data_IF_461728033933
#
_entry.id   IF_461728033933
#
_cell.length_a   1.000
_cell.length_b   1.000
_cell.length_c   1.000
_cell.angle_alpha   90.00
_cell.angle_beta   90.00
_cell.angle_gamma   90.00
#
_symmetry.space_group_name_H-M   'P 1'
#
loop_
_entity.id
_entity.type
_entity.pdbx_description
1 polymer ?
#
# COMPACT_ATOMS: atom_id res chain seq x y z
N UNK A 1 -1.18 34.31 -1.46
CA UNK A 1 -0.04 34.09 -1.29
C UNK A 1 -0.38 32.58 -1.44
N UNK A 2 -0.13 32.16 -2.66
CA UNK A 2 -0.91 30.53 -2.47
C UNK A 2 0.58 29.53 -1.96
N UNK A 3 0.31 28.80 -1.14
CA UNK A 3 0.90 27.62 -0.48
C UNK A 3 1.59 26.51 -1.33
N UNK A 4 3.28 27.03 -1.45
CA UNK A 4 3.73 26.20 -1.98
C UNK A 4 4.07 24.67 -1.50
N UNK A 5 3.35 24.13 -0.24
CA UNK A 5 3.70 23.27 0.79
C UNK A 5 3.57 22.38 0.38
N UNK A 6 2.88 21.87 -0.64
CA UNK A 6 2.40 20.41 -0.98
C UNK A 6 3.79 19.25 -1.35
N UNK A 7 4.66 19.70 -2.14
CA UNK A 7 6.15 19.24 -2.40
C UNK A 7 6.85 18.64 -1.49
N UNK A 8 6.86 19.48 0.08
CA UNK A 8 7.87 19.44 1.05
C UNK A 8 7.11 18.66 2.27
N UNK A 9 5.55 18.06 2.06
CA UNK A 9 5.48 17.75 3.20
C UNK A 9 5.92 16.04 3.29
N UNK A 10 6.67 15.69 4.19
CA UNK A 10 7.56 14.18 3.90
C UNK A 10 6.35 13.21 4.01
N UNK A 11 4.99 13.76 4.74
CA UNK A 11 3.69 12.69 4.91
C UNK A 11 2.97 12.34 3.81
N UNK A 12 2.92 13.43 2.78
CA UNK A 12 3.03 12.74 1.62
C UNK A 12 3.62 12.24 0.68
N UNK A 13 4.89 11.67 0.97
CA UNK A 13 5.50 11.28 0.33
C UNK A 13 5.64 9.99 0.84
N UNK A 14 5.73 9.50 2.06
CA UNK A 14 5.32 8.31 2.96
C UNK A 14 4.04 7.59 2.57
N UNK A 15 2.78 8.45 2.78
CA UNK A 15 1.66 7.66 2.06
C UNK A 15 1.78 7.77 0.37
N UNK A 16 2.26 7.78 -0.38
CA UNK A 16 2.62 7.44 -1.45
C UNK A 16 3.33 6.03 -1.79
N UNK A 17 4.09 6.07 -1.30
CA UNK A 17 5.35 4.80 -0.66
C UNK A 17 4.43 3.62 -0.02
N UNK A 18 3.51 3.79 0.88
CA UNK A 18 2.52 3.36 1.38
C UNK A 18 1.60 2.22 0.59
N UNK A 19 1.05 3.22 0.15
CA UNK A 19 0.24 2.98 -1.17
C UNK A 19 0.54 2.05 -1.84
N UNK A 20 1.91 2.54 -2.47
CA UNK A 20 2.72 1.78 -3.50
C UNK A 20 2.54 0.33 -2.94
N UNK A 21 3.26 0.26 -1.85
CA UNK A 21 3.47 -1.13 -1.11
C UNK A 21 2.36 -1.86 -1.03
N UNK A 22 1.01 -1.45 -0.75
CA UNK A 22 -0.21 -1.67 -0.49
C UNK A 22 -0.82 -2.35 -1.74
N UNK A 23 -0.75 -1.76 -3.07
CA UNK A 23 -0.96 -1.85 -4.49
C UNK A 23 -0.13 -3.58 -4.82
N UNK A 24 0.67 -3.61 -3.72
CA UNK A 24 2.00 -5.12 -4.37
C UNK A 24 1.63 -5.58 -3.09
N UNK A 25 1.33 -5.43 -2.11
CA UNK A 25 0.40 -6.61 -1.52
C UNK A 25 -0.54 -7.47 -1.61
N UNK A 26 -1.62 -6.35 -2.04
CA UNK A 26 -2.70 -7.03 -2.09
C UNK A 26 -2.75 -8.21 -3.33
N UNK A 27 -2.04 -8.32 -4.51
CA UNK A 27 -2.06 -9.59 -5.52
C UNK A 27 -1.17 -10.64 -4.65
N UNK A 28 -0.11 -10.29 -3.80
CA UNK A 28 0.57 -10.85 -3.25
C UNK A 28 -0.55 -12.06 -2.20
N UNK A 29 -1.29 -11.29 -1.48
CA UNK A 29 -1.94 -11.92 -0.98
C UNK A 29 -3.09 -12.82 -1.48
N UNK A 30 -3.49 -12.06 -2.65
CA UNK A 30 -4.25 -13.22 -3.28
C UNK A 30 -3.98 -14.24 -3.73
N UNK A 31 -2.62 -13.78 -4.70
CA UNK A 31 -2.12 -15.59 -5.10
C UNK A 31 -1.37 -16.00 -4.06
N UNK A 32 -1.44 -15.78 -2.90
CA UNK A 32 -1.24 -16.45 -1.58
C UNK A 32 -2.47 -17.08 -0.86
N UNK A 33 -3.57 -16.71 -1.14
CA UNK A 33 -4.82 -17.25 -0.63
C UNK A 33 -5.40 -18.50 -1.38
N UNK A 34 -5.23 -18.30 -3.36
CA UNK A 34 -5.20 -18.81 -4.21
C UNK A 34 -4.31 -20.27 -4.18
N UNK A 35 -3.36 -20.25 -3.70
CA UNK A 35 -2.17 -21.03 -3.97
C UNK A 35 -2.48 -22.20 -2.40
N UNK A 36 -2.63 -21.53 -1.61
CA UNK A 36 -3.34 -22.06 -0.56
C UNK A 36 -4.42 -22.92 -0.78
N UNK A 37 -5.46 -22.36 -1.63
CA UNK A 37 -6.76 -22.92 -2.20
C UNK A 37 -6.43 -24.62 -2.63
N UNK A 38 -5.36 -24.19 -3.59
CA UNK A 38 -5.26 -25.52 -4.56
C UNK A 38 -4.18 -26.22 -3.56
N UNK A 39 -3.51 -25.91 -2.71
CA UNK A 39 -2.57 -26.70 -2.62
C UNK A 39 -3.09 -27.81 -1.14
N UNK A 40 -2.73 -29.72 -2.05
CA UNK A 40 -3.13 -30.45 -1.06
C UNK A 40 -1.76 -30.56 0.25
N UNK A 41 -1.34 -29.67 0.13
CA UNK A 41 -0.42 -30.10 2.05
C UNK A 41 0.09 -28.84 2.06
N UNK A 42 -0.29 -28.43 3.42
CA UNK A 42 0.09 -27.20 4.02
C UNK A 42 1.82 -27.26 3.95
N UNK A 43 2.81 -27.82 3.75
CA UNK A 43 3.95 -27.89 3.67
C UNK A 43 4.51 -27.84 2.20
N UNK A 44 3.80 -27.60 0.62
CA UNK A 44 3.96 -27.66 -0.19
C UNK A 44 5.01 -26.18 -0.05
N UNK A 45 6.22 -26.06 -0.82
CA UNK A 45 7.48 -25.17 -1.06
C UNK A 45 6.98 -23.86 -2.02
N UNK A 46 5.81 -23.83 -2.82
CA UNK A 46 4.89 -22.58 -3.55
C UNK A 46 4.61 -21.80 -1.97
N UNK A 47 3.78 -22.69 -1.11
CA UNK A 47 2.66 -22.08 -0.33
C UNK A 47 3.74 -21.17 0.96
N UNK A 48 5.09 -21.99 1.20
CA UNK A 48 6.10 -21.60 1.65
C UNK A 48 6.74 -20.05 1.56
N UNK A 49 7.16 -20.34 0.29
CA UNK A 49 7.46 -19.02 -0.55
C UNK A 49 6.47 -18.11 -0.59
N UNK A 50 5.53 -17.83 -0.94
CA UNK A 50 4.43 -17.21 -1.03
C UNK A 50 3.96 -16.38 0.11
N UNK A 51 4.05 -17.03 0.97
CA UNK A 51 4.23 -17.36 3.11
C UNK A 51 5.01 -15.99 3.07
N UNK A 52 6.38 -16.11 2.72
CA UNK A 52 7.48 -15.40 3.18
C UNK A 52 7.63 -13.95 2.82
N UNK A 53 7.56 -14.25 0.99
CA UNK A 53 6.93 -13.40 0.60
C UNK A 53 6.17 -12.06 1.45
N UNK A 54 4.92 -12.24 1.35
CA UNK A 54 3.51 -11.80 1.66
C UNK A 54 4.06 -11.31 3.60
N UNK A 55 4.91 -12.16 4.20
CA UNK A 55 4.95 -12.01 5.61
C UNK A 55 6.40 -10.75 5.58
N UNK A 56 7.37 -10.54 4.74
CA UNK A 56 8.23 -9.78 4.63
C UNK A 56 7.64 -8.54 4.34
N UNK A 57 6.57 -8.40 3.33
CA UNK A 57 5.95 -7.35 2.51
C UNK A 57 5.11 -6.75 3.26
N UNK A 58 4.01 -7.35 4.36
CA UNK A 58 3.67 -6.69 5.31
C UNK A 58 4.36 -6.51 6.57
N UNK A 59 5.28 -7.00 7.05
CA UNK A 59 6.33 -6.37 8.00
C UNK A 59 6.73 -4.74 7.69
N UNK A 60 7.61 -5.19 6.23
CA UNK A 60 7.67 -3.65 6.02
C UNK A 60 6.70 -2.76 5.83
N UNK A 61 5.45 -3.00 5.44
CA UNK A 61 4.24 -1.82 5.14
C UNK A 61 4.08 -1.24 6.58
N UNK A 62 3.89 -2.85 7.53
CA UNK A 62 3.22 -1.97 9.36
C UNK A 62 4.43 -1.67 9.77
N UNK A 63 5.69 -1.23 9.02
CA UNK A 63 6.63 -0.34 10.17
C UNK A 63 6.61 0.98 9.71
N UNK A 64 6.11 0.64 7.73
CA UNK A 64 5.78 2.43 7.34
C UNK A 64 4.52 3.01 8.01
N UNK A 65 3.58 2.22 8.13
CA UNK A 65 2.63 2.68 8.92
C UNK A 65 2.57 2.94 10.28
N UNK A 66 3.36 2.49 11.22
CA UNK A 66 3.56 3.13 12.22
C UNK A 66 3.93 4.18 12.27
N UNK A 67 5.08 4.54 11.86
CA UNK A 67 5.43 6.15 11.06
C UNK A 67 4.77 7.11 10.74
N UNK A 68 3.67 6.63 9.96
CA UNK A 68 2.84 7.77 9.46
C UNK A 68 1.64 7.68 10.61
N UNK A 69 1.21 6.85 11.85
CA UNK A 69 0.42 6.86 12.36
C UNK A 69 1.39 7.49 13.68
N UNK A 70 2.55 7.63 13.73
CA UNK A 70 3.18 8.74 14.71
C UNK A 70 3.01 9.99 14.62
N UNK A 71 3.28 9.61 13.21
CA UNK A 71 3.14 11.53 12.19
C UNK A 71 1.70 11.80 13.05
N UNK A 72 0.53 11.55 12.13
CA UNK A 72 -0.64 11.73 12.48
C UNK A 72 -0.60 12.67 13.99
N UNK A 73 -0.45 11.63 14.90
CA UNK A 73 -0.58 11.74 16.40
C UNK A 73 0.11 13.37 16.66
N UNK A 74 1.41 13.11 16.16
CA UNK A 74 1.94 14.67 16.41
C UNK A 74 1.49 15.95 15.74
N UNK A 75 0.90 15.86 14.79
CA UNK A 75 0.06 16.97 14.08
C UNK A 75 -0.91 16.98 14.56
N UNK A 76 -1.94 16.04 15.10
CA UNK A 76 -3.38 15.93 16.20
C UNK A 76 -3.31 17.38 17.09
N UNK A 77 -2.05 16.74 17.74
CA UNK A 77 -1.84 17.89 18.74
C UNK A 77 -1.54 19.06 18.85
N UNK A 78 -0.66 19.58 17.52
CA UNK A 78 -0.66 21.21 17.06
C UNK A 78 -0.65 21.64 15.89
N UNK A 79 -2.24 21.30 15.00
CA UNK A 79 -2.17 21.09 13.38
C UNK A 79 -1.28 22.46 12.77
N UNK A 80 -1.97 23.86 14.00
CA UNK A 80 -1.91 25.13 13.12
C UNK A 80 0.00 25.41 13.40
N UNK A 81 0.78 24.65 14.39
CA UNK A 81 2.35 24.64 14.11
C UNK A 81 2.61 23.96 12.56
N UNK A 82 1.95 23.16 12.65
CA UNK A 82 2.79 22.66 10.70
C UNK A 82 2.09 23.55 9.64
N UNK A 83 0.70 24.40 10.00
CA UNK A 83 0.04 25.25 8.97
C UNK A 83 -0.47 24.35 8.17
N UNK A 84 -1.20 23.39 8.85
CA UNK A 84 -2.20 21.90 8.49
C UNK A 84 -3.66 22.68 8.83
N UNK A 85 -4.34 22.54 8.09
CA UNK A 85 -6.40 22.90 8.02
C UNK A 85 -6.59 21.03 8.77
N UNK A 86 -7.35 21.79 9.75
CA UNK A 86 -8.29 20.42 10.45
C UNK A 86 -8.73 19.29 9.68
N UNK A 87 -8.96 19.59 8.31
CA UNK A 87 -9.84 18.51 7.79
C UNK A 87 -8.74 17.88 6.54
N UNK A 88 -7.18 18.28 6.66
CA UNK A 88 -6.26 17.35 6.06
C UNK A 88 -5.99 16.56 7.61
N UNK A 89 -5.86 17.06 8.78
CA UNK A 89 -5.61 15.98 9.70
C UNK A 89 -6.84 14.54 9.71
N UNK A 90 -7.90 15.17 9.88
CA UNK A 90 -8.88 13.92 9.80
C UNK A 90 -8.52 13.33 8.30
N UNK A 91 -8.12 13.92 7.30
CA UNK A 91 -7.86 12.91 6.01
C UNK A 91 -6.97 11.91 6.72
N UNK A 92 -5.61 12.22 6.97
CA UNK A 92 -4.54 11.62 7.30
C UNK A 92 -4.76 10.57 8.26
N UNK A 93 -6.06 10.87 9.35
CA UNK A 93 -6.26 9.86 10.14
C UNK A 93 -6.98 8.76 9.79
N UNK A 94 -8.15 8.79 8.74
CA UNK A 94 -9.11 8.10 7.99
C UNK A 94 -8.38 7.21 7.27
N UNK A 95 -7.19 7.68 6.33
CA UNK A 95 -6.14 7.21 5.86
C UNK A 95 -5.36 5.77 6.91
N UNK A 96 -4.89 6.28 7.43
CA UNK A 96 -4.11 5.35 8.60
C UNK A 96 -4.87 4.38 8.96
N UNK A 97 -5.86 4.92 9.37
CA UNK A 97 -7.04 3.48 9.87
C UNK A 97 -7.47 2.90 9.00
N UNK A 98 -7.64 3.20 7.90
CA UNK A 98 -8.07 2.30 6.70
C UNK A 98 -7.17 1.36 6.27
N UNK A 99 -5.99 1.72 6.13
CA UNK A 99 -4.77 0.75 5.61
C UNK A 99 -4.32 0.10 6.93
N UNK A 100 -4.09 0.63 8.13
CA UNK A 100 -4.24 -0.07 9.68
C UNK A 100 -4.93 -1.52 9.72
N UNK A 101 -6.40 -1.34 9.50
CA UNK A 101 -7.41 -2.02 9.27
C UNK A 101 -7.12 -3.38 8.62
N UNK A 102 -6.96 -2.84 7.68
CA UNK A 102 -6.67 -3.92 6.21
C UNK A 102 -4.91 -4.64 6.08
N UNK A 103 -4.06 -3.90 7.11
CA UNK A 103 -2.62 -4.30 6.99
C UNK A 103 -2.79 -6.15 7.81
N UNK A 104 -4.18 -5.28 8.94
CA UNK A 104 -3.97 -5.64 10.28
C UNK A 104 -5.11 -6.84 10.03
N UNK A 105 -5.98 -7.00 9.17
CA UNK A 105 -6.84 -8.30 8.91
C UNK A 105 -6.10 -8.97 7.75
N UNK A 106 -5.38 -8.82 7.18
CA UNK A 106 -4.22 -9.44 6.12
C UNK A 106 -3.36 -10.53 7.23
N UNK A 107 -2.65 -9.74 8.54
CA UNK A 107 -1.72 -10.49 8.80
C UNK A 107 -2.45 -11.58 9.96
N UNK A 108 -3.52 -10.98 10.34
CA UNK A 108 -4.61 -12.07 11.45
C UNK A 108 -5.13 -13.09 10.55
N UNK A 109 -5.41 -13.00 9.06
CA UNK A 109 -5.08 -14.09 8.42
C UNK A 109 -4.14 -14.95 8.09
N UNK A 110 -3.27 -14.56 8.05
CA UNK A 110 -2.02 -15.12 7.77
C UNK A 110 -1.24 -16.04 8.95
N UNK A 111 -1.97 -15.30 9.99
CA UNK A 111 -1.76 -16.44 11.24
C UNK A 111 -2.56 -17.20 11.77
N UNK A 112 -4.11 -17.03 11.87
CA UNK A 112 -4.94 -18.00 11.46
C UNK A 112 -4.63 -19.65 10.99
N UNK A 113 -4.35 -18.94 9.32
CA UNK A 113 -3.45 -20.35 9.32
C UNK A 113 -2.15 -21.02 9.74
N UNK A 114 -1.73 -20.36 10.14
CA UNK A 114 -0.34 -21.09 10.74
C UNK A 114 -0.95 -22.15 11.79
N UNK A 115 -1.65 -21.67 12.66
CA UNK A 115 -2.47 -21.89 13.72
C UNK A 115 -3.06 -23.46 13.01
N UNK A 116 -4.37 -23.33 12.09
CA UNK A 116 -4.85 -24.45 11.70
C UNK A 116 -3.94 -25.90 11.32
N UNK A 117 -2.92 -25.41 10.54
CA UNK A 117 -1.97 -25.87 9.90
C UNK A 117 -0.83 -27.01 10.85
N UNK A 118 -0.79 -26.19 11.87
CA UNK A 118 -0.17 -26.46 13.51
C UNK A 118 -0.94 -27.54 14.33
N UNK A 119 -1.84 -27.22 14.32
CA UNK A 119 -3.37 -27.90 15.29
C UNK A 119 -3.47 -29.15 14.99
N UNK A 120 -3.52 -29.40 13.31
CA UNK A 120 -3.93 -30.12 12.45
C UNK A 120 -2.90 -31.63 12.52
N UNK A 121 -1.73 -31.11 12.59
CA UNK A 121 -0.04 -31.74 12.45
C UNK A 121 0.07 -32.14 14.39
N UNK A 122 -0.77 -32.27 15.17
CA UNK A 122 -0.80 -32.63 16.68
C UNK A 122 -1.48 -33.84 17.01
N UNK A 123 -2.63 -34.19 16.03
CA UNK A 123 -3.45 -34.84 16.26
C UNK A 123 -3.20 -36.43 15.77
N UNK A 124 -2.08 -36.49 15.03
CA UNK A 124 -1.22 -37.69 14.96
C UNK A 124 -0.51 -38.12 15.45
N UNK A 125 0.02 -37.69 16.16
CA UNK A 125 1.34 -37.86 17.43
C UNK A 125 1.22 -38.35 18.58
N UNK A 126 0.01 -38.94 18.65
CA UNK A 126 -0.99 -39.31 20.26
C UNK A 126 -1.24 -41.08 20.32
N UNK A 127 -0.66 -41.91 19.05
CA UNK A 127 -1.45 -43.08 18.87
C UNK A 127 0.15 -43.96 18.16
N UNK A 128 1.17 -44.07 18.74
CA UNK A 128 2.28 -44.57 18.43
C UNK A 128 2.70 -45.23 19.49
N UNK A 129 1.59 -46.40 20.00
CA UNK A 129 2.13 -47.60 20.68
C UNK A 129 2.18 -48.55 19.47
N UNK A 130 3.76 -48.48 19.36
CA UNK A 130 4.04 -50.03 18.11
C UNK A 130 3.82 -50.81 19.03
N UNK A 131 3.09 -52.01 18.65
CA UNK A 131 2.75 -53.34 18.77
C UNK A 131 4.51 -54.16 18.83
N UNK A 132 5.06 -54.55 19.82
CA UNK A 132 6.67 -55.55 20.15
C UNK A 132 6.31 -56.90 18.92
N UNK A 133 7.27 -56.60 18.05
CA UNK A 133 7.59 -57.41 17.17
C UNK A 133 7.82 -58.75 17.20
N UNK A 134 6.85 -59.70 18.44
CA UNK A 134 6.92 -61.10 18.84
C UNK A 134 5.45 -61.67 17.96
N UNK A 135 4.60 -60.89 17.37
CA UNK A 135 3.02 -61.21 17.50
C UNK A 135 2.55 -61.98 16.05
N UNK A 136 4.01 -62.02 15.27
CA UNK A 136 3.76 -62.06 13.91
C UNK A 136 3.27 -63.43 13.28
N UNK A 137 1.87 -63.85 13.53
CA UNK A 137 1.28 -65.03 13.04
C UNK A 137 -0.25 -64.56 11.89
N UNK A 138 -0.56 -63.10 11.84
CA UNK A 138 -1.50 -63.00 10.95
C UNK A 138 -1.58 -61.80 10.01
N UNK A 139 -0.61 -63.01 8.98
CA UNK A 139 -1.05 -61.86 7.72
C UNK A 139 -1.58 -61.07 7.07
N UNK A 140 -2.89 -61.49 7.26
CA UNK A 140 -4.10 -60.76 6.50
C UNK A 140 -4.84 -60.49 7.16
N UNK A 141 -4.60 -59.98 8.59
CA UNK A 141 -5.08 -59.03 9.36
C UNK A 141 -4.57 -57.68 9.40
N UNK A 142 -3.43 -57.74 9.03
CA UNK A 142 -2.74 -56.68 8.68
C UNK A 142 -2.82 -55.93 7.54
N UNK A 143 -3.33 -56.31 6.37
CA UNK A 143 -3.65 -55.94 5.29
C UNK A 143 -4.92 -55.27 4.81
N UNK A 144 -5.94 -55.60 5.99
CA UNK A 144 -7.06 -54.71 6.41
C UNK A 144 -7.31 -53.80 7.33
N UNK A 145 -6.65 -53.91 8.47
CA UNK A 145 -6.03 -52.87 8.95
C UNK A 145 -5.57 -51.96 8.25
N UNK A 146 -4.34 -51.83 7.70
CA UNK A 146 -3.61 -51.16 6.69
C UNK A 146 -4.81 -50.48 5.39
N UNK A 147 -5.63 -50.87 5.12
CA UNK A 147 -6.75 -50.76 4.37
C UNK A 147 -7.74 -49.78 5.01
N UNK A 148 -8.01 -50.34 6.15
CA UNK A 148 -9.38 -49.23 6.68
C UNK A 148 -8.69 -48.04 7.45
N UNK A 149 -7.07 -47.86 7.71
CA UNK A 149 -6.21 -46.48 8.16
C UNK A 149 -6.08 -46.22 6.97
N UNK A 150 -5.87 -46.40 5.78
CA UNK A 150 -6.22 -45.58 5.05
C UNK A 150 -6.94 -44.99 4.14
N UNK A 151 -8.42 -45.25 4.14
CA UNK A 151 -9.67 -44.76 4.15
C UNK A 151 -9.72 -44.17 5.26
N UNK A 152 -9.64 -44.43 6.56
CA UNK A 152 -9.89 -43.38 7.19
C UNK A 152 -9.14 -41.77 7.41
N UNK A 153 -7.85 -42.24 6.85
CA UNK A 153 -6.66 -40.80 6.17
C UNK A 153 -7.54 -39.99 5.12
N UNK A 154 -7.81 -41.18 4.29
CA UNK A 154 -8.35 -40.10 2.95
C UNK A 154 -9.80 -39.33 3.28
N UNK A 155 -10.90 -40.08 4.50
CA UNK A 155 -12.02 -39.80 4.75
C UNK A 155 -11.70 -38.40 5.58
N UNK A 156 -10.65 -38.55 6.31
CA UNK A 156 -10.17 -37.17 7.57
C UNK A 156 -9.24 -35.83 6.23
N UNK A 157 -9.32 -36.55 5.06
CA UNK A 157 -8.37 -35.80 4.27
C UNK A 157 -9.60 -34.73 3.48
N UNK A 158 -10.75 -35.49 3.38
CA UNK A 158 -12.09 -34.87 2.47
C UNK A 158 -12.95 -33.61 3.40
N UNK A 159 -12.75 -34.25 4.93
CA UNK A 159 -13.21 -33.56 5.81
C UNK A 159 -12.35 -32.05 5.66
N UNK A 160 -10.94 -32.36 5.97
CA UNK A 160 -10.17 -31.16 5.61
C UNK A 160 -10.28 -30.40 4.48
N UNK A 161 -10.50 -31.21 3.50
CA UNK A 161 -10.88 -29.98 2.23
C UNK A 161 -12.27 -29.41 2.44
N UNK A 162 -13.29 -29.86 2.51
CA UNK A 162 -14.53 -29.15 2.85
C UNK A 162 -14.79 -28.10 3.79
N UNK A 163 -13.96 -28.13 4.79
CA UNK A 163 -13.96 -26.69 5.50
C UNK A 163 -12.52 -25.68 4.95
N UNK A 164 -11.71 -26.19 4.43
CA UNK A 164 -11.06 -25.52 3.35
C UNK A 164 -11.86 -24.74 2.25
N UNK A 165 -12.43 -25.33 1.83
CA UNK A 165 -13.43 -24.88 0.58
C UNK A 165 -14.14 -23.63 1.14
N UNK A 166 -15.22 -24.14 2.13
CA UNK A 166 -15.61 -22.91 2.54
C UNK A 166 -14.78 -21.55 2.63
N UNK A 167 -13.80 -22.00 3.78
CA UNK A 167 -12.71 -20.44 4.02
C UNK A 167 -12.51 -19.74 2.44
N UNK A 168 -11.76 -20.89 1.46
CA UNK A 168 -11.59 -20.54 0.06
C UNK A 168 -12.58 -20.23 -0.50
N UNK A 169 -13.66 -20.88 -0.55
CA UNK A 169 -14.85 -19.82 -1.11
C UNK A 169 -15.18 -18.27 -0.48
N UNK A 170 -15.27 -18.03 0.13
CA UNK A 170 -15.59 -16.55 0.86
C UNK A 170 -14.04 -16.01 0.36
N UNK A 171 -12.99 -16.55 0.53
CA UNK A 171 -11.41 -15.57 0.27
C UNK A 171 -11.76 -15.67 -0.92
N UNK A 172 -12.30 -16.21 -2.05
CA UNK A 172 -11.80 -16.39 -3.37
C UNK A 172 -12.71 -15.04 -3.62
N UNK A 173 -14.02 -14.92 -3.02
CA UNK A 173 -14.64 -13.82 -3.09
C UNK A 173 -14.04 -12.38 -2.86
N UNK A 174 -13.33 -12.25 -1.92
CA UNK A 174 -12.73 -11.26 -1.34
C UNK A 174 -12.06 -11.27 -2.06
N UNK A 175 -11.02 -11.94 -2.68
CA UNK A 175 -9.61 -12.36 -3.74
C UNK A 175 -10.31 -11.24 -5.49
N UNK A 176 -11.39 -11.55 -5.63
CA UNK A 176 -12.20 -11.57 -6.94
C UNK A 176 -12.70 -9.85 -6.59
N UNK A 177 -13.66 -9.41 -5.24
CA UNK A 177 -14.05 -8.37 -4.99
C UNK A 177 -12.49 -7.43 -4.87
N UNK A 178 -11.60 -7.66 -4.39
CA UNK A 178 -10.23 -7.03 -4.49
C UNK A 178 -9.72 -6.89 -5.46
N UNK A 179 -9.80 -8.05 -6.55
CA UNK A 179 -9.14 -7.86 -7.91
C UNK A 179 -10.04 -6.55 -8.83
N UNK A 180 -11.50 -6.93 -8.69
CA UNK A 180 -12.28 -5.87 -9.33
C UNK A 180 -11.91 -4.39 -8.98
N UNK A 181 -11.51 -4.64 -7.34
CA UNK A 181 -11.41 -2.66 -6.79
C UNK A 181 -10.00 -2.48 -7.45
N UNK A 182 -9.12 -3.30 -7.62
CA UNK A 182 -8.16 -2.70 -7.98
C UNK A 182 -7.91 -2.23 -9.34
N UNK A 183 -8.68 -2.92 -10.35
CA UNK A 183 -9.01 -2.68 -11.63
C UNK A 183 -9.82 -1.43 -11.85
N UNK A 184 -10.68 -0.98 -11.07
CA UNK A 184 -11.62 0.51 -10.47
C UNK A 184 -10.61 1.47 -10.40
N UNK A 185 -9.31 1.30 -9.17
CA UNK A 185 -8.23 2.21 -9.08
C UNK A 185 -7.08 2.29 -9.52
N UNK A 186 -7.20 1.27 -10.72
CA UNK A 186 -6.19 1.71 -11.61
C UNK A 186 -6.96 2.76 -12.90
N UNK A 187 -8.08 2.66 -13.31
CA UNK A 187 -9.05 3.47 -14.08
C UNK A 187 -9.01 4.65 -13.07
N UNK A 188 -9.14 5.09 -12.04
CA UNK A 188 -8.76 6.32 -11.49
C UNK A 188 -7.24 7.13 -11.56
N UNK A 189 -6.52 6.18 -11.76
CA UNK A 189 -4.74 6.98 -11.70
C UNK A 189 -4.76 7.44 -13.13
N UNK A 190 -6.00 6.73 -13.88
CA UNK A 190 -5.88 7.78 -15.45
C UNK A 190 -6.23 9.06 -15.55
N UNK A 191 -7.29 9.29 -14.48
CA UNK A 191 -8.18 10.44 -14.57
C UNK A 191 -7.30 11.51 -13.78
N UNK A 192 -6.42 11.07 -12.75
CA UNK A 192 -5.39 11.57 -11.84
C UNK A 192 -4.26 12.34 -12.53
N UNK A 193 -3.62 11.44 -13.33
CA UNK A 193 -2.39 11.73 -14.67
C UNK A 193 -3.23 13.01 -15.69
N UNK A 194 -4.88 12.72 -16.13
CA UNK A 194 -5.47 13.62 -17.11
C UNK A 194 -5.59 14.99 -16.03
N UNK A 195 -5.83 14.68 -15.00
CA UNK A 195 -5.91 16.26 -14.11
C UNK A 195 -4.41 16.96 -13.53
N UNK A 196 -3.21 15.95 -13.15
CA UNK A 196 -2.17 16.59 -13.34
C UNK A 196 -1.47 17.47 -14.98
N UNK A 197 -1.62 16.39 -15.75
CA UNK A 197 -1.33 17.15 -17.13
C UNK A 197 -2.30 18.33 -17.34
N UNK A 198 -3.81 18.43 -17.19
CA UNK A 198 -4.44 19.88 -17.16
C UNK A 198 -3.97 20.49 -16.39
N UNK A 199 -3.69 20.74 -15.26
CA UNK A 199 -2.78 21.12 -14.53
C UNK A 199 -1.34 21.91 -14.60
N UNK A 200 -0.87 21.14 -14.72
CA UNK A 200 0.67 21.59 -15.47
C UNK A 200 0.33 22.40 -16.49
N UNK A 201 -0.19 21.97 -17.68
CA UNK A 201 -0.45 22.89 -18.90
C UNK A 201 -1.05 24.58 -18.27
N UNK A 202 -2.16 24.30 -17.53
CA UNK A 202 -2.39 25.50 -16.61
C UNK A 202 -1.20 26.56 -16.09
N UNK A 203 -0.45 25.84 -15.44
CA UNK A 203 0.95 26.20 -14.50
C UNK A 203 1.97 27.27 -15.31
N UNK A 204 2.34 25.94 -16.21
CA UNK A 204 3.32 26.63 -17.47
C UNK A 204 2.74 27.78 -18.25
N UNK A 205 1.28 27.89 -18.32
CA UNK A 205 0.65 29.09 -18.94
C UNK A 205 0.65 30.11 -18.18
N UNK A 206 0.23 29.83 -17.14
CA UNK A 206 1.01 31.35 -16.08
C UNK A 206 1.79 31.83 -15.87
N UNK A 207 2.76 30.62 -15.61
CA UNK A 207 4.51 31.25 -15.21
C UNK A 207 5.00 31.88 -16.51
N UNK A 208 4.62 31.72 -17.76
CA UNK A 208 4.66 31.89 -19.18
C UNK A 208 4.14 33.97 -18.86
N UNK A 209 2.84 34.31 -18.71
CA UNK A 209 2.54 35.22 -18.33
C UNK A 209 3.06 36.03 -17.09
N UNK A 210 3.28 35.38 -16.24
CA UNK A 210 4.39 35.99 -15.12
C UNK A 210 5.71 36.96 -15.56
N UNK A 211 6.17 35.71 -16.18
CA UNK A 211 7.20 36.32 -17.12
C UNK A 211 7.38 37.26 -18.05
N UNK A 212 6.09 37.22 -18.78
CA UNK A 212 5.78 38.20 -19.70
C UNK A 212 5.49 39.78 -18.81
N UNK A 213 4.61 39.25 -17.79
CA UNK A 213 4.47 41.27 -17.24
C UNK A 213 5.88 41.31 -16.41
N UNK A 214 6.38 40.64 -15.97
CA UNK A 214 7.73 41.36 -15.15
C UNK A 214 8.72 41.62 -16.03
N UNK A 215 9.19 41.62 -16.93
CA UNK A 215 9.46 41.80 -18.20
C UNK A 215 9.10 43.42 -19.08
N UNK A 216 7.59 42.76 -18.96
CA UNK A 216 6.83 44.53 -19.33
C UNK A 216 6.68 45.80 -18.40
N UNK A 217 6.84 45.41 -17.12
CA UNK A 217 6.89 45.83 -16.24
C UNK A 217 8.29 47.18 -16.23
N UNK A 218 9.22 45.97 -15.78
CA UNK A 218 10.61 46.13 -16.12
C UNK A 218 11.01 47.67 -17.18
N UNK A 219 10.72 46.97 -18.30
CA UNK A 219 11.12 47.88 -19.51
C UNK A 219 10.02 49.17 -19.64
N UNK A 220 9.27 48.87 -18.92
CA UNK A 220 8.42 50.87 -18.73
C UNK A 220 9.42 51.66 -17.59
N UNK A 221 9.47 50.92 -16.24
CA UNK A 221 9.74 51.77 -15.42
C UNK A 221 11.62 52.11 -15.70
N UNK A 222 12.55 51.13 -16.41
CA UNK A 222 13.62 51.07 -16.45
C UNK A 222 13.65 52.69 -17.99
N UNK A 223 12.61 52.86 -18.66
CA UNK A 223 12.54 53.60 -19.77
C UNK A 223 11.93 54.74 -19.28
N UNK A 224 11.19 55.02 -18.58
CA UNK A 224 10.62 56.06 -18.18
C UNK A 224 11.87 56.56 -17.33
N UNK A 225 12.67 55.97 -16.21
CA UNK A 225 13.98 56.54 -15.74
C UNK A 225 15.04 57.13 -16.24
N UNK A 226 14.98 56.64 -17.77
CA UNK A 226 16.42 56.94 -18.69
C UNK A 226 15.65 58.08 -19.57
N UNK A 227 14.57 58.46 -19.37
CA UNK A 227 14.20 59.90 -20.23
C UNK A 227 13.77 60.83 -19.37
N UNK A 228 13.76 60.69 -18.04
CA UNK A 228 13.92 61.44 -17.08
C UNK A 228 15.80 61.83 -17.00
N UNK A 229 16.37 61.32 -17.09
CA UNK A 229 17.92 61.26 -16.59
C UNK A 229 18.05 62.31 -18.23
N UNK A 230 18.05 61.58 -19.48
CA UNK A 230 18.14 62.48 -20.77
C UNK A 230 17.78 63.71 -20.55
N UNK A 231 16.40 64.52 -20.20
CA UNK A 231 15.50 65.38 -19.63
C UNK A 231 16.59 66.50 -19.05
N UNK A 232 16.87 65.83 -17.59
CA UNK A 232 17.60 66.63 -16.93
C UNK A 232 19.12 67.31 -16.96
N UNK A 233 19.86 66.08 -18.10
CA UNK A 233 20.93 66.52 -18.76
C UNK A 233 21.03 67.23 -19.58
N UNK A 234 20.03 67.69 -20.72
CA UNK A 234 19.62 68.46 -21.22
C UNK A 234 19.63 69.77 -20.73
N UNK A 235 18.88 70.03 -19.67
CA UNK A 235 18.33 71.11 -18.98
C UNK A 235 20.10 71.82 -18.76
N UNK A 236 20.78 70.58 -17.85
CA UNK A 236 21.86 71.29 -17.42
C UNK A 236 22.53 71.66 -18.10
N UNK A 237 23.04 71.00 -19.45
CA UNK A 237 23.60 71.45 -20.93
C UNK A 237 23.09 73.00 -20.90
N UNK A 238 22.06 73.23 -21.63
CA UNK A 238 21.08 74.31 -21.68
C UNK A 238 21.66 75.84 -20.68
N UNK A 239 21.53 74.87 -19.57
CA UNK A 239 21.99 76.59 -18.48
C UNK A 239 23.41 76.30 -18.35
N UNK A 240 24.21 75.30 -18.70
CA UNK A 240 25.29 75.68 -18.72
C UNK A 240 26.17 76.41 -20.21
N UNK A 241 25.24 76.79 -21.45
CA UNK A 241 25.70 77.38 -22.49
C UNK A 241 25.33 78.76 -22.18
N UNK A 242 23.84 79.18 -21.67
CA UNK A 242 23.45 80.30 -21.36
C UNK A 242 24.25 81.08 -20.09
N UNK A 243 24.84 80.21 -19.28
CA UNK A 243 25.64 81.04 -18.09
C UNK A 243 26.82 81.27 -18.44
#
# INVERSE_FOLDING_TARGET
MMSTTNDEDPFLQVQADVLSALNTTRPLFASYLRIRSSASSAKSPELREARSELEQTLQELSQDLEDLIESVKAVEHDPYRFGLEIDEVERRRRLVKEVGDEVQNMREELLQTVHDAQSKGKGVINGDVLPDPDDFEEADGYAAFEQERQLEMMHEQDEALDGVFRTVGNLRQQADDMGRELEEQGEMLDEVDTVADRVGGKLQTGLKKVGWVIRKNEDRMSSCCIAVLIFVLILLLVLLLIL
#
